data_IF_443857449753
#
_entry.id   IF_443857449753
#
_cell.length_a   1.000
_cell.length_b   1.000
_cell.length_c   1.000
_cell.angle_alpha   90.00
_cell.angle_beta   90.00
_cell.angle_gamma   90.00
#
_symmetry.space_group_name_H-M   'P 1'
#
loop_
_entity.id
_entity.type
_entity.pdbx_description
1 polymer ?
#
# COMPACT_ATOMS: atom_id res chain seq x y z
N UNK A 1 8.53 1.70 -25.42
CA UNK A 1 7.21 1.21 -24.79
C UNK A 1 7.17 -0.24 -24.99
N UNK A 2 7.74 -0.37 -23.66
CA UNK A 2 7.88 -1.89 -23.77
C UNK A 2 6.66 -2.93 -23.36
N UNK A 3 5.79 -2.41 -22.50
CA UNK A 3 4.63 -2.93 -21.76
C UNK A 3 3.34 -3.16 -22.82
N UNK A 4 3.07 -2.34 -23.98
CA UNK A 4 1.83 -2.36 -24.91
C UNK A 4 1.57 -3.79 -25.36
N UNK A 5 2.88 -4.34 -25.64
CA UNK A 5 2.61 -5.80 -26.41
C UNK A 5 2.72 -6.59 -25.76
N UNK A 6 3.20 -6.60 -24.58
CA UNK A 6 2.25 -7.77 -23.21
C UNK A 6 1.09 -7.89 -22.43
N UNK A 7 0.35 -6.16 -23.12
CA UNK A 7 -0.82 -5.65 -22.24
C UNK A 7 -2.13 -5.73 -23.31
N UNK A 8 -2.06 -6.58 -24.13
CA UNK A 8 -3.00 -6.10 -25.53
C UNK A 8 -4.68 -6.02 -24.78
N UNK A 9 -5.46 -5.28 -24.94
CA UNK A 9 -6.87 -4.99 -24.57
C UNK A 9 -7.17 -4.82 -23.46
N UNK A 10 -5.89 -4.90 -22.09
CA UNK A 10 -6.21 -4.16 -21.11
C UNK A 10 -7.00 -3.00 -20.42
N UNK A 11 -7.48 -2.58 -19.61
CA UNK A 11 -7.79 -1.61 -19.25
C UNK A 11 -7.61 -1.06 -17.66
N UNK A 12 -6.88 0.33 -17.80
CA UNK A 12 -6.41 0.78 -16.60
C UNK A 12 -7.22 1.46 -16.22
N UNK A 13 -7.15 0.01 -14.21
CA UNK A 13 -7.97 0.47 -13.55
C UNK A 13 -8.14 1.60 -12.42
N UNK A 14 -6.30 1.57 -11.96
CA UNK A 14 -5.73 2.80 -11.21
C UNK A 14 -4.47 3.10 -11.77
N UNK A 15 -3.99 4.85 -11.46
CA UNK A 15 -2.49 4.63 -11.35
C UNK A 15 -2.57 5.48 -10.44
N UNK A 16 -1.21 4.97 -9.38
CA UNK A 16 -0.40 5.63 -8.32
C UNK A 16 0.60 6.13 -8.25
N UNK A 17 0.92 7.67 -7.84
CA UNK A 17 1.91 8.36 -8.07
C UNK A 17 2.94 8.06 -6.70
N UNK A 18 3.31 7.60 -6.43
CA UNK A 18 4.05 6.94 -5.40
C UNK A 18 5.94 6.80 -4.89
N UNK A 19 6.16 7.31 -3.74
CA UNK A 19 7.73 7.10 -3.54
C UNK A 19 8.18 8.67 -3.30
N UNK A 20 9.26 8.61 -2.95
CA UNK A 20 9.52 10.27 -2.70
C UNK A 20 8.92 11.13 -2.20
N UNK A 21 8.99 12.47 -3.27
CA UNK A 21 7.31 13.18 -2.97
C UNK A 21 6.87 13.78 -4.14
N UNK A 22 6.03 12.79 -4.50
CA UNK A 22 5.41 12.86 -6.09
C UNK A 22 4.49 14.22 -6.32
N UNK A 23 3.99 15.18 -5.24
CA UNK A 23 3.55 16.58 -4.90
C UNK A 23 4.48 17.74 -5.41
N UNK A 24 5.52 17.07 -5.30
CA UNK A 24 6.89 18.25 -5.71
C UNK A 24 6.58 18.37 -7.22
N UNK A 25 6.40 17.34 -7.81
CA UNK A 25 6.49 17.19 -10.04
C UNK A 25 5.63 18.12 -10.18
N UNK A 26 5.83 18.94 -11.04
CA UNK A 26 4.88 20.24 -11.77
C UNK A 26 3.92 19.27 -12.63
N UNK A 27 2.86 20.08 -12.06
CA UNK A 27 1.51 19.21 -12.98
C UNK A 27 1.19 19.24 -14.11
N UNK A 28 2.27 19.67 -15.07
CA UNK A 28 2.36 19.33 -16.13
C UNK A 28 2.86 18.45 -16.56
N UNK A 29 3.89 17.68 -15.82
CA UNK A 29 4.64 16.16 -15.44
C UNK A 29 3.48 15.08 -15.36
N UNK A 30 2.76 15.40 -14.32
CA UNK A 30 1.89 14.61 -13.78
C UNK A 30 0.84 14.16 -15.65
N UNK A 31 0.09 15.52 -15.71
CA UNK A 31 -0.48 15.62 -16.83
C UNK A 31 0.06 15.19 -18.46
N UNK A 32 1.34 14.85 -18.55
CA UNK A 32 1.77 14.31 -19.54
C UNK A 32 2.38 12.71 -19.21
N UNK A 33 2.60 11.98 -18.65
CA UNK A 33 2.30 10.62 -17.52
C UNK A 33 0.97 10.18 -18.23
N UNK A 34 -0.14 10.72 -17.59
CA UNK A 34 -1.60 10.53 -18.05
C UNK A 34 -1.82 10.94 -19.27
N UNK A 35 -1.36 11.58 -19.75
CA UNK A 35 -1.82 11.28 -21.31
C UNK A 35 -1.27 10.11 -21.62
N UNK A 36 -0.05 10.32 -22.10
CA UNK A 36 0.89 8.80 -22.09
C UNK A 36 0.07 7.36 -22.02
N UNK A 37 -0.46 7.25 -20.85
CA UNK A 37 -1.10 6.41 -20.37
C UNK A 37 -2.13 6.32 -21.34
N UNK A 38 -3.02 7.16 -21.20
CA UNK A 38 -4.69 7.24 -22.33
C UNK A 38 -4.74 6.90 -23.61
N UNK A 39 -3.09 7.56 -24.18
CA UNK A 39 -2.91 6.74 -25.50
C UNK A 39 -1.88 5.54 -25.49
N UNK A 40 -2.05 5.13 -24.53
CA UNK A 40 -1.40 3.31 -24.90
C UNK A 40 -2.71 2.43 -24.39
N UNK A 41 -3.46 2.66 -23.34
CA UNK A 41 -4.59 1.67 -22.72
C UNK A 41 -5.84 2.44 -22.30
N UNK A 42 -7.09 1.81 -23.07
CA UNK A 42 -8.02 1.69 -22.30
C UNK A 42 -7.74 2.41 -20.53
N UNK A 43 -8.88 3.54 -20.29
CA UNK A 43 -8.57 3.84 -18.88
C UNK A 43 -10.03 3.93 -18.41
N UNK A 44 -10.44 2.89 -17.09
CA UNK A 44 -11.79 3.18 -17.03
C UNK A 44 -12.18 4.42 -16.32
N UNK A 45 -13.49 4.87 -16.60
CA UNK A 45 -14.73 5.99 -16.35
C UNK A 45 -14.31 6.08 -14.65
N UNK A 46 -14.17 5.38 -13.72
CA UNK A 46 -13.92 4.97 -12.51
C UNK A 46 -12.48 5.22 -11.68
N UNK A 47 -11.50 5.40 -12.89
CA UNK A 47 -10.09 5.77 -12.29
C UNK A 47 -9.69 5.72 -11.26
N UNK A 48 -8.83 5.16 -10.35
CA UNK A 48 -8.02 6.02 -9.61
C UNK A 48 -7.00 6.51 -9.85
N UNK A 49 -6.60 7.62 -9.22
CA UNK A 49 -5.69 8.41 -9.79
C UNK A 49 -5.39 9.14 -8.46
N UNK A 50 -4.47 8.20 -7.68
CA UNK A 50 -3.75 8.57 -6.56
C UNK A 50 -2.39 9.56 -6.75
N UNK A 51 -2.09 10.01 -5.38
CA UNK A 51 -0.65 10.39 -5.51
C UNK A 51 -0.64 11.27 -3.68
N UNK A 52 1.01 10.70 -3.98
CA UNK A 52 1.32 10.91 -2.57
C UNK A 52 2.18 12.33 -2.20
N UNK A 53 1.61 13.17 -1.07
CA UNK A 53 2.21 14.60 -1.06
C UNK A 53 2.41 14.85 0.64
N UNK A 54 3.18 15.44 0.87
CA UNK A 54 3.47 16.18 2.27
C UNK A 54 2.67 17.18 2.43
N UNK A 55 2.28 17.70 3.87
CA UNK A 55 1.54 18.49 4.55
C UNK A 55 2.41 20.03 4.34
N UNK A 56 3.59 20.31 3.75
CA UNK A 56 4.31 21.56 3.32
C UNK A 56 4.24 22.44 2.18
N UNK A 57 3.82 23.88 3.11
CA UNK A 57 3.37 24.58 2.11
C UNK A 57 3.60 24.78 0.56
N UNK A 58 4.67 23.92 0.05
CA UNK A 58 4.92 23.75 -1.20
C UNK A 58 4.41 22.99 -1.73
N UNK A 59 4.13 22.15 -1.04
CA UNK A 59 2.86 20.64 -2.01
C UNK A 59 1.27 21.32 -1.75
N UNK A 60 1.22 22.29 -0.84
CA UNK A 60 -0.23 22.49 -0.72
C UNK A 60 -0.76 23.84 -1.88
N UNK A 61 -0.02 24.45 -2.58
CA UNK A 61 0.00 25.51 -3.35
C UNK A 61 -0.18 24.47 -4.94
N UNK A 62 0.06 23.68 -4.90
CA UNK A 62 0.20 22.99 -6.24
C UNK A 62 -1.14 22.00 -6.40
N UNK A 63 -2.23 22.12 -4.80
CA UNK A 63 -2.87 20.73 -4.73
C UNK A 63 -4.18 21.05 -5.89
N UNK A 64 -4.86 22.46 -6.25
CA UNK A 64 -5.75 22.40 -7.33
C UNK A 64 -5.10 22.15 -8.98
N UNK A 65 -3.54 22.15 -8.82
CA UNK A 65 -3.05 22.27 -10.27
C UNK A 65 -2.98 20.65 -10.14
N UNK A 66 -2.53 19.89 -9.85
CA UNK A 66 -2.95 18.07 -9.44
C UNK A 66 -4.19 18.07 -9.68
N UNK A 67 -4.91 18.45 -8.93
CA UNK A 67 -6.12 18.04 -9.02
C UNK A 67 -6.24 18.30 -10.69
N UNK A 68 -6.21 19.17 -11.25
CA UNK A 68 -6.70 19.48 -12.59
C UNK A 68 -5.88 18.82 -14.16
N UNK A 69 -4.86 18.08 -13.13
CA UNK A 69 -4.21 16.71 -14.32
C UNK A 69 -5.63 15.73 -14.20
N UNK A 70 -6.28 15.53 -13.70
CA UNK A 70 -7.12 14.12 -13.32
C UNK A 70 -6.91 13.19 -12.14
N UNK A 71 -5.91 13.55 -11.29
CA UNK A 71 -5.58 12.81 -9.89
C UNK A 71 -6.90 13.30 -8.89
N UNK A 72 -7.80 12.23 -8.41
CA UNK A 72 -8.92 12.42 -8.12
C UNK A 72 -8.70 11.30 -6.74
N UNK A 73 -7.60 11.17 -5.88
CA UNK A 73 -6.71 10.83 -4.52
C UNK A 73 -5.73 11.29 -4.07
N UNK A 74 -5.59 11.88 -2.86
CA UNK A 74 -4.74 12.43 -2.88
C UNK A 74 -4.48 11.37 -0.73
N UNK A 75 -3.18 10.59 -1.02
CA UNK A 75 -2.41 10.72 0.40
C UNK A 75 -1.65 11.52 0.90
N UNK A 76 -1.47 11.65 2.21
CA UNK A 76 -0.54 12.78 2.67
C UNK A 76 -0.24 12.27 4.00
N UNK A 77 1.16 12.15 3.85
CA UNK A 77 2.10 11.73 4.96
C UNK A 77 2.33 12.52 6.71
N UNK A 78 1.37 12.83 7.53
CA UNK A 78 1.43 13.29 8.38
C UNK A 78 1.91 13.03 9.68
N UNK A 79 1.79 11.41 9.46
CA UNK A 79 2.56 10.77 10.85
C UNK A 79 2.15 10.87 12.64
N UNK A 80 2.17 12.00 12.66
CA UNK A 80 1.83 12.50 14.08
C UNK A 80 1.22 13.77 14.50
N UNK A 81 -0.06 14.08 15.25
CA UNK A 81 -0.78 15.54 15.53
C UNK A 81 0.52 15.89 16.77
N UNK A 82 1.63 15.59 17.13
CA UNK A 82 2.48 15.95 18.03
C UNK A 82 3.33 16.15 18.04
N UNK A 83 4.13 17.72 17.37
CA UNK A 83 5.04 18.17 17.18
C UNK A 83 6.84 17.57 17.83
N UNK A 84 6.83 16.97 19.23
CA UNK A 84 7.47 16.44 19.59
C UNK A 84 8.03 14.83 18.91
N UNK A 85 6.38 14.20 18.14
CA UNK A 85 6.71 12.82 17.51
C UNK A 85 7.24 12.96 16.25
N UNK A 86 6.90 14.76 15.18
CA UNK A 86 7.53 14.82 13.91
C UNK A 86 8.86 14.86 14.04
N UNK A 87 9.52 15.91 14.64
CA UNK A 87 10.84 16.15 14.89
C UNK A 87 11.50 14.54 15.20
N UNK A 88 11.10 13.99 15.85
CA UNK A 88 11.45 12.32 16.32
C UNK A 88 11.68 12.06 14.87
N UNK A 89 10.42 11.77 14.42
CA UNK A 89 10.58 11.06 13.00
C UNK A 89 11.19 12.23 11.95
N UNK A 90 11.71 13.20 12.00
CA UNK A 90 12.41 13.75 11.20
C UNK A 90 11.96 14.38 10.14
N UNK A 91 10.92 15.24 10.44
CA UNK A 91 9.75 15.75 9.37
C UNK A 91 10.00 17.28 9.97
N UNK A 92 9.64 17.67 8.76
CA UNK A 92 9.81 19.18 8.49
C UNK A 92 8.46 20.40 8.56
N UNK A 93 7.62 19.57 8.77
CA UNK A 93 5.81 19.93 9.13
C UNK A 93 6.16 20.04 10.63
N UNK A 94 4.89 21.17 11.36
CA UNK A 94 4.29 20.97 12.66
C UNK A 94 3.06 20.16 12.49
N UNK A 95 2.33 19.72 13.79
CA UNK A 95 0.77 19.44 13.53
C UNK A 95 -0.24 20.10 13.14
N UNK A 96 0.36 21.71 13.12
CA UNK A 96 -1.07 22.99 12.27
C UNK A 96 -0.55 22.56 10.71
N UNK A 97 0.68 22.55 10.37
CA UNK A 97 1.11 22.64 9.03
C UNK A 97 0.18 21.24 8.51
N UNK A 98 0.46 20.26 9.23
CA UNK A 98 -0.27 19.07 8.95
C UNK A 98 -2.35 18.82 8.86
N UNK A 99 -2.83 19.78 10.14
CA UNK A 99 -4.60 19.75 9.86
C UNK A 99 -4.73 20.69 8.47
N UNK A 100 -3.78 21.84 8.32
CA UNK A 100 -4.31 22.61 7.26
C UNK A 100 -4.11 21.94 6.20
N UNK A 101 -3.12 21.10 5.80
CA UNK A 101 -3.33 20.37 4.56
C UNK A 101 -4.04 19.30 4.18
N UNK A 102 -4.52 18.59 5.11
CA UNK A 102 -6.14 17.82 5.20
C UNK A 102 -7.24 18.54 4.76
N UNK A 103 -7.66 19.94 6.03
CA UNK A 103 -8.38 20.75 5.03
C UNK A 103 -8.24 21.38 4.01
N UNK A 104 -7.28 21.79 3.55
CA UNK A 104 -6.80 22.18 2.11
C UNK A 104 -7.12 21.20 0.99
N UNK A 105 -6.22 19.93 1.12
CA UNK A 105 -6.83 18.96 0.58
C UNK A 105 -8.26 18.47 0.42
N UNK A 106 -8.86 18.30 1.65
CA UNK A 106 -10.62 17.88 1.44
C UNK A 106 -11.14 18.90 0.35
N UNK A 107 -10.98 20.28 0.40
CA UNK A 107 -11.60 20.95 -0.73
C UNK A 107 -11.08 21.16 -1.85
N UNK A 108 -10.25 20.45 -2.14
CA UNK A 108 -10.17 20.02 -3.69
C UNK A 108 -10.01 18.61 -4.36
N UNK A 109 -9.86 16.94 -3.44
CA UNK A 109 -9.75 16.60 -4.21
C UNK A 109 -10.88 16.04 -3.39
N UNK A 110 -11.62 15.04 -4.28
CA UNK A 110 -12.91 13.70 -3.61
C UNK A 110 -12.83 12.87 -2.73
N UNK A 111 -11.31 12.54 -2.99
CA UNK A 111 -10.48 11.20 -1.66
C UNK A 111 -9.30 11.97 -1.09
N UNK A 112 -9.53 11.57 0.16
CA UNK A 112 -8.41 12.01 0.86
C UNK A 112 -7.96 10.98 1.77
N UNK A 113 -6.31 10.44 2.39
CA UNK A 113 -6.26 9.82 2.90
C UNK A 113 -5.32 10.30 3.66
N UNK A 114 -4.82 10.39 4.66
CA UNK A 114 -3.70 10.48 5.41
C UNK A 114 -2.98 9.88 6.42
N UNK A 115 -1.48 9.56 6.65
CA UNK A 115 -1.03 8.55 7.30
C UNK A 115 -0.38 8.40 8.45
N UNK A 116 -0.68 7.64 9.44
CA UNK A 116 -0.01 7.63 10.87
C UNK A 116 1.19 6.94 11.80
N UNK A 117 2.18 7.29 12.39
CA UNK A 117 2.78 6.04 13.05
C UNK A 117 2.73 5.90 14.43
N UNK A 118 2.07 4.70 14.65
CA UNK A 118 2.21 4.69 16.00
C UNK A 118 3.12 3.77 16.72
N UNK A 119 3.23 3.30 18.03
CA UNK A 119 4.83 2.93 18.37
C UNK A 119 5.75 3.25 18.93
N UNK A 120 5.62 4.98 18.75
CA UNK A 120 7.15 5.57 18.72
C UNK A 120 7.88 5.38 19.80
N UNK A 121 9.25 6.06 20.13
CA UNK A 121 9.91 5.45 21.92
C UNK A 121 9.34 6.33 22.09
N UNK A 122 8.54 6.23 23.43
CA UNK A 122 8.29 6.95 24.93
C UNK A 122 6.84 6.83 24.49
N UNK A 123 5.54 6.20 23.24
CA UNK A 123 4.57 6.98 23.42
C UNK A 123 3.58 6.14 23.55
N UNK A 124 2.57 6.89 24.60
CA UNK A 124 1.98 5.89 25.46
C UNK A 124 0.78 5.66 25.09
N UNK A 125 -0.34 4.76 25.63
CA UNK A 125 -1.65 4.19 24.83
C UNK A 125 -2.55 5.30 24.78
N UNK A 126 -2.63 6.67 26.07
CA UNK A 126 -3.00 7.64 26.17
C UNK A 126 -2.78 9.24 24.60
N UNK A 127 -1.44 9.26 24.77
CA UNK A 127 -1.36 9.90 23.92
C UNK A 127 -1.55 9.64 21.81
N UNK A 128 -1.61 8.02 21.90
CA UNK A 128 -1.97 7.34 20.95
C UNK A 128 -3.22 7.60 20.60
N UNK A 129 -4.17 7.02 21.43
CA UNK A 129 -5.63 7.69 21.89
C UNK A 129 -6.07 9.09 21.51
N UNK A 130 -5.43 10.15 21.58
CA UNK A 130 -5.45 11.61 21.77
C UNK A 130 -5.04 11.72 19.95
N UNK A 131 -3.81 11.49 19.35
CA UNK A 131 -3.54 11.23 18.02
C UNK A 131 -4.85 10.49 17.57
N UNK A 132 -5.27 9.58 17.56
CA UNK A 132 -6.75 9.14 16.94
C UNK A 132 -7.88 9.64 16.91
N UNK A 133 -8.57 10.42 18.39
CA UNK A 133 -9.38 11.65 18.19
C UNK A 133 -8.97 12.90 17.88
N UNK A 134 -7.76 12.84 17.29
CA UNK A 134 -7.15 14.64 16.73
C UNK A 134 -7.36 13.82 15.45
N UNK A 135 -7.26 12.48 14.87
CA UNK A 135 -7.24 12.43 13.51
C UNK A 135 -8.91 11.96 13.36
N UNK A 136 -9.78 11.42 13.80
CA UNK A 136 -10.69 11.38 13.18
C UNK A 136 -11.90 12.40 13.31
N UNK A 137 -11.20 13.67 13.95
CA UNK A 137 -11.91 15.04 13.84
C UNK A 137 -11.44 15.70 12.34
N UNK A 138 -10.71 15.07 11.76
CA UNK A 138 -10.03 16.12 10.64
C UNK A 138 -9.97 14.61 9.22
N UNK A 139 -10.28 13.38 9.69
CA UNK A 139 -10.51 12.36 8.93
C UNK A 139 -11.78 12.11 7.61
N UNK A 140 -11.23 12.11 6.41
CA UNK A 140 -12.25 11.92 5.57
C UNK A 140 -13.13 10.51 5.32
N UNK A 141 -13.05 9.64 4.70
CA UNK A 141 -13.19 8.21 4.70
C UNK A 141 -12.59 7.58 4.56
N UNK A 142 -11.03 7.43 4.60
CA UNK A 142 -10.01 6.70 4.58
C UNK A 142 -8.80 7.18 5.61
N UNK A 143 -8.19 6.02 6.44
CA UNK A 143 -7.20 6.63 7.29
C UNK A 143 -5.88 5.19 7.52
N UNK A 144 -4.62 5.82 7.07
CA UNK A 144 -3.96 4.80 7.27
C UNK A 144 -2.89 4.82 8.58
N UNK A 145 -2.93 3.84 9.23
CA UNK A 145 -1.97 3.86 11.01
C UNK A 145 -0.75 2.47 10.36
N UNK A 146 -0.13 3.03 10.71
CA UNK A 146 1.70 1.80 10.48
C UNK A 146 2.21 2.22 11.91
N UNK A 147 2.92 0.51 12.25
CA UNK A 147 3.76 0.63 13.29
C UNK A 147 4.97 0.96 12.87
N UNK A 148 5.65 1.73 14.03
CA UNK A 148 6.99 1.99 13.60
C UNK A 148 7.83 0.80 13.76
N UNK A 149 7.82 0.05 12.39
CA UNK A 149 9.01 -0.58 11.80
C UNK A 149 10.49 -0.04 11.63
N UNK A 150 11.77 -0.76 12.55
CA UNK A 150 13.15 -0.07 12.79
C UNK A 150 13.63 -1.72 11.76
N UNK A 151 13.92 -1.28 10.10
CA UNK A 151 14.25 -2.00 9.51
C UNK A 151 16.19 -1.81 9.44
N UNK A 152 16.82 -2.70 9.63
CA UNK A 152 18.29 -2.79 9.18
C UNK A 152 18.98 -1.84 8.69
N UNK A 153 19.81 -0.85 8.21
CA UNK A 153 20.27 0.07 7.69
C UNK A 153 19.77 1.05 7.72
N UNK A 154 18.69 1.67 8.25
CA UNK A 154 18.22 2.97 8.16
C UNK A 154 18.79 3.70 9.52
N UNK A 155 18.83 5.21 8.67
CA UNK A 155 18.84 5.98 10.18
C UNK A 155 18.41 6.08 11.53
N UNK A 156 17.03 5.14 12.03
CA UNK A 156 17.13 5.15 13.04
C UNK A 156 17.46 3.54 13.58
N UNK A 157 17.90 2.66 12.69
CA UNK A 157 18.82 1.50 13.46
C UNK A 157 20.41 2.06 13.50
N UNK A 158 20.54 2.76 12.82
CA UNK A 158 22.02 3.57 13.42
C UNK A 158 21.81 4.32 14.33
N UNK A 159 21.51 5.05 14.91
CA UNK A 159 21.02 5.53 16.43
C UNK A 159 20.80 4.72 17.54
N UNK A 160 20.30 3.43 16.97
CA UNK A 160 19.96 2.61 18.49
C UNK A 160 18.63 2.67 18.90
N UNK A 161 17.60 3.37 18.08
CA UNK A 161 16.12 3.56 18.42
C UNK A 161 15.40 2.00 18.33
N UNK A 162 14.89 1.16 18.87
CA UNK A 162 14.16 0.26 19.31
C UNK A 162 12.98 0.85 19.06
N UNK A 163 12.73 -0.26 18.14
CA UNK A 163 10.82 -0.70 18.07
C UNK A 163 10.38 -0.52 19.39
N UNK A 164 9.08 -0.41 19.32
CA UNK A 164 8.14 -0.86 20.67
C UNK A 164 7.80 -2.12 20.94
N UNK A 165 7.96 -2.32 22.08
CA UNK A 165 7.89 -3.60 22.74
C UNK A 165 6.72 -4.45 22.23
N UNK A 166 6.79 -5.71 22.19
CA UNK A 166 5.33 -6.62 21.35
C UNK A 166 4.22 -6.28 22.29
N UNK A 167 3.70 -6.49 24.00
CA UNK A 167 3.05 -5.67 24.62
C UNK A 167 2.48 -4.26 24.19
N UNK A 168 3.21 -3.50 24.08
CA UNK A 168 2.75 -2.04 23.79
C UNK A 168 2.02 -2.00 22.32
N UNK A 169 3.37 -2.83 21.36
CA UNK A 169 2.55 -2.53 19.75
C UNK A 169 1.23 -3.15 20.20
N UNK A 170 0.71 -4.58 20.64
CA UNK A 170 -0.76 -4.97 20.38
C UNK A 170 -1.17 -4.50 21.01
N UNK A 171 -1.15 -3.37 22.31
CA UNK A 171 -2.01 -3.14 22.76
C UNK A 171 -2.48 -1.24 21.95
N UNK A 172 -1.34 -0.84 21.39
CA UNK A 172 -2.05 -0.13 20.60
C UNK A 172 -2.59 -0.30 19.18
N UNK A 173 -2.20 -1.68 19.00
CA UNK A 173 -2.82 -2.06 17.49
C UNK A 173 -4.56 -2.35 18.03
N UNK A 174 -4.81 -3.13 18.75
CA UNK A 174 -6.11 -3.61 19.18
C UNK A 174 -6.65 -2.22 19.70
N UNK A 175 -5.95 -0.95 20.02
CA UNK A 175 -6.53 0.02 20.69
C UNK A 175 -7.09 0.83 19.36
N UNK A 176 -6.25 1.05 18.09
CA UNK A 176 -6.95 1.44 17.06
C UNK A 176 -7.66 0.79 16.33
N UNK A 177 -7.46 -0.49 16.28
CA UNK A 177 -9.02 -1.14 15.56
C UNK A 177 -10.11 -1.15 16.08
N UNK A 178 -10.28 -1.18 17.50
CA UNK A 178 -11.72 -0.08 18.40
C UNK A 178 -11.97 1.05 18.60
N UNK A 179 -11.45 1.75 18.20
CA UNK A 179 -11.22 3.49 18.02
C UNK A 179 -11.99 3.85 16.48
N UNK A 180 -11.08 2.83 15.90
CA UNK A 180 -11.52 3.19 14.26
C UNK A 180 -13.07 2.21 14.00
N UNK A 181 -13.20 0.98 14.11
CA UNK A 181 -14.38 1.05 13.96
C UNK A 181 -15.59 1.30 14.69
N UNK A 182 -15.69 1.67 15.63
CA UNK A 182 -16.84 2.77 16.86
C UNK A 182 -16.82 4.07 16.05
N UNK A 183 -16.01 4.54 14.79
CA UNK A 183 -15.94 6.02 14.30
C UNK A 183 -16.09 5.48 12.95
N UNK A 184 -16.85 3.83 12.77
CA UNK A 184 -17.13 3.36 11.49
C UNK A 184 -16.24 3.18 10.44
N UNK A 185 -15.28 3.24 10.50
CA UNK A 185 -13.54 2.91 9.46
C UNK A 185 -13.31 1.65 9.78
N UNK A 186 -13.97 0.37 8.72
CA UNK A 186 -13.28 -1.22 9.02
C UNK A 186 -12.22 -1.09 8.41
N UNK A 187 -11.02 -1.55 9.18
CA UNK A 187 -10.19 -2.11 8.60
C UNK A 187 -10.36 -3.50 7.38
N UNK A 188 -9.64 -2.89 6.13
CA UNK A 188 -10.24 -3.38 5.11
C UNK A 188 -8.90 -3.96 4.73
N UNK A 189 -7.19 -3.69 5.23
CA UNK A 189 -6.21 -4.21 5.81
C UNK A 189 -5.36 -4.11 7.00
N UNK A 190 -4.11 -4.21 7.04
CA UNK A 190 -3.44 -4.50 8.26
C UNK A 190 -3.07 -3.02 9.01
N UNK A 191 -3.17 -1.72 7.67
CA UNK A 191 -2.94 -0.73 8.18
C UNK A 191 -3.58 0.51 7.41
N UNK A 192 -4.77 -0.20 6.77
CA UNK A 192 -5.59 1.03 6.64
C UNK A 192 -6.72 0.96 6.72
N UNK A 193 -7.99 1.76 6.79
CA UNK A 193 -9.01 1.52 7.49
C UNK A 193 -9.78 2.54 6.89
N UNK A 194 -10.87 2.14 6.19
CA UNK A 194 -11.88 3.10 5.12
C UNK A 194 -13.61 2.92 5.83
N UNK A 195 -13.80 4.01 5.26
CA UNK A 195 -15.67 3.91 5.60
C UNK A 195 -16.23 3.71 4.27
N UNK A 196 -17.43 2.86 3.94
CA UNK A 196 -18.01 2.23 2.96
C UNK A 196 -17.04 1.81 1.94
N UNK A 197 -17.26 2.50 0.21
CA UNK A 197 -16.26 2.23 -0.58
C UNK A 197 -15.14 2.83 -0.95
N UNK A 198 -14.18 3.70 0.33
CA UNK A 198 -13.52 4.32 0.37
C UNK A 198 -11.75 4.17 0.02
N UNK A 199 -11.97 2.46 0.27
CA UNK A 199 -10.61 1.41 -0.22
C UNK A 199 -9.97 2.12 -1.30
N UNK A 200 -8.48 1.76 -0.87
CA UNK A 200 -7.72 2.32 -1.97
C UNK A 200 -7.48 1.07 -3.22
N UNK A 201 -7.73 1.75 -4.19
CA UNK A 201 -8.20 0.31 -5.34
C UNK A 201 -6.87 -0.33 -5.59
N UNK A 202 -5.80 0.30 -5.78
CA UNK A 202 -5.00 0.33 -6.21
C UNK A 202 -4.04 -0.93 -5.47
N UNK A 203 -3.86 -0.39 -4.31
CA UNK A 203 -3.76 -1.44 -3.09
C UNK A 203 -4.31 -2.76 -2.93
N UNK A 204 -5.67 -2.27 -2.93
CA UNK A 204 -6.30 -3.81 -2.93
C UNK A 204 -6.03 -4.49 -4.33
N UNK A 205 -5.98 -3.76 -5.57
CA UNK A 205 -5.57 -5.06 -6.30
C UNK A 205 -4.24 -5.55 -6.29
N UNK A 206 -3.37 -4.76 -5.89
CA UNK A 206 -1.43 -5.41 -5.38
C UNK A 206 -1.58 -6.32 -4.33
N UNK A 207 -2.61 -6.09 -3.51
CA UNK A 207 -2.69 -7.22 -2.56
C UNK A 207 -3.42 -8.58 -2.79
N UNK A 208 -4.49 -8.68 -4.01
CA UNK A 208 -5.10 -10.00 -4.16
C UNK A 208 -3.91 -10.18 -5.61
N UNK A 209 -3.01 -10.11 -5.75
CA UNK A 209 -2.47 -10.45 -6.55
C UNK A 209 -2.69 -10.32 -8.04
N UNK A 210 -3.18 -8.54 -8.34
CA UNK A 210 -3.44 -7.81 -9.42
C UNK A 210 -2.46 -7.73 -10.50
N UNK A 211 -2.32 -7.54 -11.66
CA UNK A 211 -1.09 -7.28 -12.76
C UNK A 211 -1.11 -5.42 -12.20
N UNK A 212 0.06 -4.99 -12.43
CA UNK A 212 0.92 -3.69 -12.17
C UNK A 212 2.36 -3.69 -12.89
N UNK A 213 2.10 -2.48 -13.85
CA UNK A 213 3.34 -2.23 -14.14
C UNK A 213 4.48 -1.38 -13.75
N UNK A 214 5.84 -1.50 -13.83
CA UNK A 214 6.79 -1.16 -13.01
C UNK A 214 6.95 0.37 -14.02
N UNK A 215 7.02 1.68 -13.48
CA UNK A 215 7.62 2.40 -13.94
C UNK A 215 7.85 4.07 -13.08
N UNK A 216 9.32 3.88 -13.64
CA UNK A 216 10.53 5.10 -13.02
C UNK A 216 10.97 4.23 -12.51
N UNK A 217 12.05 4.95 -11.47
CA UNK A 217 13.41 4.71 -11.02
C UNK A 217 13.15 3.72 -9.92
N UNK A 218 13.76 2.27 -9.53
CA UNK A 218 13.46 1.90 -8.16
C UNK A 218 11.64 0.71 -8.37
N UNK A 219 10.89 1.35 -9.31
CA UNK A 219 9.36 0.86 -9.29
C UNK A 219 9.54 -0.74 -9.74
N UNK A 220 8.76 -1.54 -8.89
CA UNK A 220 8.50 -2.94 -9.32
C UNK A 220 7.23 -3.43 -9.68
N UNK A 221 6.60 -4.23 -10.56
CA UNK A 221 5.59 -4.19 -11.28
C UNK A 221 5.58 -6.07 -11.29
N UNK A 222 4.17 -6.56 -11.54
CA UNK A 222 3.61 -7.84 -11.47
C UNK A 222 2.76 -8.00 -12.66
N UNK A 223 3.10 -8.63 -13.49
CA UNK A 223 2.52 -8.68 -14.58
C UNK A 223 2.15 -10.71 -15.34
N UNK A 224 1.29 -11.13 -15.21
CA UNK A 224 0.43 -12.24 -15.80
C UNK A 224 0.92 -11.54 -17.36
N UNK A 225 1.37 -12.94 -17.74
CA UNK A 225 1.78 -12.99 -19.69
C UNK A 225 1.60 -14.04 -20.16
N UNK A 226 0.82 -14.20 -21.63
CA UNK A 226 0.70 -15.50 -22.27
C UNK A 226 2.01 -16.15 -22.99
N UNK A 227 2.66 -16.48 -22.60
CA UNK A 227 4.36 -16.99 -23.65
C UNK A 227 4.18 -17.67 -24.60
N UNK A 228 5.09 -17.62 -25.95
CA UNK A 228 4.82 -18.27 -27.25
C UNK A 228 4.52 -19.06 -27.62
N UNK A 229 4.99 -20.45 -26.38
CA UNK A 229 4.09 -21.79 -26.63
C UNK A 229 2.88 -22.01 -25.79
N UNK A 230 1.92 -20.96 -25.61
CA UNK A 230 0.91 -20.84 -24.88
C UNK A 230 0.71 -21.21 -23.30
N UNK A 231 2.14 -20.98 -22.60
CA UNK A 231 1.86 -21.24 -21.40
C UNK A 231 1.87 -20.03 -20.56
N UNK A 232 0.91 -19.35 -19.87
CA UNK A 232 0.70 -18.69 -19.05
C UNK A 232 2.11 -18.12 -17.78
N UNK A 233 2.80 -17.20 -18.00
CA UNK A 233 2.97 -17.18 -16.49
C UNK A 233 3.66 -15.77 -15.66
N UNK A 234 3.99 -15.70 -14.91
CA UNK A 234 4.11 -14.21 -13.89
C UNK A 234 5.41 -13.68 -14.32
N UNK A 235 5.21 -12.46 -14.46
CA UNK A 235 6.72 -11.78 -14.45
C UNK A 235 7.11 -10.99 -13.06
N UNK A 236 8.07 -10.80 -12.67
CA UNK A 236 8.48 -9.91 -11.73
C UNK A 236 8.82 -8.73 -12.90
N UNK A 237 8.88 -7.82 -12.67
CA UNK A 237 9.31 -6.43 -13.37
C UNK A 237 10.09 -5.66 -12.55
N UNK A 238 11.39 -5.06 -12.69
CA UNK A 238 11.88 -4.40 -11.69
C UNK A 238 13.04 -3.02 -12.56
N UNK A 239 12.67 -1.86 -12.31
CA UNK A 239 13.38 -0.88 -13.06
C UNK A 239 14.56 -0.58 -12.82
N UNK A 240 15.42 0.05 -12.99
CA UNK A 240 16.80 0.07 -12.53
C UNK A 240 16.28 1.23 -11.11
N UNK A 241 17.46 1.02 -10.15
CA UNK A 241 16.81 1.56 -8.68
C UNK A 241 17.60 2.88 -8.74
N UNK A 242 18.95 3.56 -8.88
CA UNK A 242 19.44 4.39 -8.70
C UNK A 242 18.59 5.34 -10.08
N UNK A 243 18.44 6.85 -9.85
CA UNK A 243 17.81 7.79 -10.56
C UNK A 243 18.33 7.78 -11.68
N UNK A 244 19.67 8.42 -11.51
CA UNK A 244 20.85 8.80 -12.77
C UNK A 244 20.90 7.74 -13.42
N UNK A 245 21.24 6.58 -13.04
CA UNK A 245 21.58 5.05 -13.94
C UNK A 245 19.89 5.09 -14.31
N UNK A 246 19.01 4.84 -13.95
CA UNK A 246 18.00 5.05 -14.70
C UNK A 246 17.38 5.52 -15.93
N UNK A 247 18.25 6.88 -15.50
CA UNK A 247 17.35 8.38 -16.38
C UNK A 247 18.42 8.18 -17.72
N UNK A 248 19.68 7.79 -17.25
CA UNK A 248 20.85 7.30 -18.42
C UNK A 248 20.19 6.56 -19.68
N UNK A 249 20.12 4.92 -18.88
CA UNK A 249 19.25 4.04 -19.52
C UNK A 249 18.08 4.63 -20.56
N UNK A 250 17.64 5.00 -19.78
CA UNK A 250 16.24 5.47 -20.64
C UNK A 250 16.66 6.35 -22.17
N UNK A 251 17.51 7.30 -21.66
CA UNK A 251 18.25 8.13 -23.24
C UNK A 251 18.96 7.19 -23.83
N UNK A 252 19.47 6.20 -23.76
CA UNK A 252 20.72 5.54 -24.63
C UNK A 252 19.50 4.25 -25.21
N UNK A 253 18.81 4.18 -24.37
CA UNK A 253 17.98 2.84 -24.97
C UNK A 253 16.28 3.02 -24.99
N UNK A 254 15.61 3.97 -24.49
CA UNK A 254 14.35 3.70 -24.42
C UNK A 254 13.67 3.26 -23.10
N UNK A 255 14.14 2.44 -22.76
CA UNK A 255 14.23 1.66 -21.36
C UNK A 255 14.47 1.79 -19.96
N UNK A 256 14.31 1.86 -19.10
CA UNK A 256 14.80 1.67 -17.41
C UNK A 256 14.42 0.30 -17.43
N UNK A 257 13.92 -0.66 -17.65
CA UNK A 257 13.44 -2.00 -17.19
C UNK A 257 14.81 -2.99 -17.22
N UNK A 258 14.76 -4.00 -16.06
CA UNK A 258 15.80 -4.59 -16.41
C UNK A 258 14.98 -6.04 -16.78
N UNK A 259 15.67 -6.71 -16.94
CA UNK A 259 15.49 -8.35 -17.19
C UNK A 259 14.21 -8.50 -16.41
N UNK A 260 13.10 -9.23 -16.92
CA UNK A 260 12.13 -9.49 -15.83
C UNK A 260 12.37 -11.38 -15.62
N UNK A 261 12.01 -11.37 -13.97
CA UNK A 261 12.17 -12.17 -13.70
C UNK A 261 11.29 -13.12 -14.40
N UNK A 262 11.17 -14.73 -13.69
CA UNK A 262 10.26 -15.34 -14.67
C UNK A 262 9.37 -16.37 -13.27
N UNK A 263 8.35 -15.72 -12.61
CA UNK A 263 7.80 -16.93 -11.15
C UNK A 263 7.39 -17.78 -10.95
N UNK A 264 8.27 -18.66 -10.92
CA UNK A 264 7.77 -19.97 -10.08
C UNK A 264 6.72 -20.31 -9.81
N UNK A 265 6.00 -21.42 -9.92
CA UNK A 265 4.55 -22.00 -8.66
C UNK A 265 4.66 -21.46 -7.23
N UNK A 266 5.47 -21.74 -6.85
CA UNK A 266 6.01 -21.56 -5.63
C UNK A 266 6.04 -20.46 -5.16
N UNK A 267 7.08 -19.47 -6.07
CA UNK A 267 6.83 -17.99 -5.46
C UNK A 267 5.24 -17.36 -5.29
N UNK A 268 4.58 -17.75 -7.16
CA UNK A 268 3.49 -17.26 -7.02
C UNK A 268 2.23 -17.68 -5.82
N UNK A 269 2.42 -18.75 -5.54
CA UNK A 269 1.73 -19.03 -4.43
C UNK A 269 2.69 -18.27 -2.99
N UNK A 270 3.92 -17.73 -2.31
CA UNK A 270 4.04 -17.18 -1.31
C UNK A 270 3.66 -15.93 -1.74
N UNK A 271 4.54 -15.26 -2.82
CA UNK A 271 3.26 -13.78 -2.58
C UNK A 271 1.71 -13.79 -3.01
N UNK A 272 1.27 -14.54 -3.14
CA UNK A 272 0.07 -14.75 -3.27
C UNK A 272 -0.50 -14.38 -1.79
N UNK A 273 -0.28 -15.12 -0.82
CA UNK A 273 -0.19 -15.71 0.35
C UNK A 273 0.29 -14.45 1.62
N UNK A 274 1.71 -14.14 1.33
CA UNK A 274 2.16 -12.97 1.89
C UNK A 274 1.30 -11.73 1.46
N UNK A 275 0.76 -11.19 0.25
CA UNK A 275 0.31 -9.91 -0.01
C UNK A 275 -1.66 -10.21 0.57
N UNK A 276 -2.20 -11.24 0.34
CA UNK A 276 -3.45 -11.45 0.42
C UNK A 276 -4.37 -11.82 1.73
N UNK A 277 -2.79 -12.66 2.69
CA UNK A 277 -3.66 -13.12 4.36
C UNK A 277 -3.59 -11.25 4.96
N UNK A 278 -2.81 -10.45 4.39
CA UNK A 278 -3.18 -8.98 4.75
C UNK A 278 -4.89 -8.55 5.06
N UNK A 279 -5.15 -8.67 3.91
CA UNK A 279 -6.62 -8.04 3.46
C UNK A 279 -7.62 -8.69 4.57
N UNK A 280 -8.48 -8.20 5.02
CA UNK A 280 -9.64 -8.51 5.70
C UNK A 280 -10.58 -9.93 5.25
N UNK A 281 -10.51 -9.96 3.90
CA UNK A 281 -10.96 -10.88 2.87
C UNK A 281 -9.87 -12.11 3.07
N UNK A 282 -8.99 -12.14 3.10
CA UNK A 282 -7.64 -13.13 3.31
C UNK A 282 -7.67 -13.24 1.77
N UNK A 283 -7.40 -14.91 1.40
CA UNK A 283 -7.26 -15.45 0.44
C UNK A 283 -8.64 -16.13 0.08
N UNK A 284 -8.78 -15.28 -0.78
CA UNK A 284 -10.56 -16.20 -1.33
C UNK A 284 -10.44 -16.58 -2.44
N UNK A 285 -11.10 -17.74 -2.32
CA UNK A 285 -10.90 -19.16 -2.78
C UNK A 285 -10.91 -19.11 -4.27
N UNK A 286 -11.50 -18.64 -4.79
CA UNK A 286 -12.03 -18.74 -6.42
C UNK A 286 -11.07 -17.60 -6.87
N UNK A 287 -10.66 -16.35 -6.23
CA UNK A 287 -9.32 -16.08 -7.42
C UNK A 287 -8.04 -16.53 -6.80
N UNK A 288 -7.72 -17.06 -5.73
CA UNK A 288 -6.42 -17.87 -5.32
C UNK A 288 -6.79 -19.06 -6.17
N UNK A 289 -7.48 -20.02 -6.73
CA UNK A 289 -7.51 -20.86 -7.58
C UNK A 289 -7.73 -20.44 -9.00
N UNK A 290 -8.25 -19.41 -9.18
CA UNK A 290 -7.65 -19.08 -10.74
C UNK A 290 -6.16 -18.30 -10.89
N UNK A 291 -5.44 -17.86 -9.83
CA UNK A 291 -3.91 -17.08 -9.81
C UNK A 291 -3.46 -18.20 -9.88
N UNK A 292 -3.68 -19.60 -9.28
CA UNK A 292 -2.58 -20.77 -8.56
C UNK A 292 -2.96 -22.03 -9.52
N UNK A 293 -4.33 -22.33 -9.84
CA UNK A 293 -4.92 -23.68 -10.33
C UNK A 293 -5.05 -24.62 -8.91
N UNK A 294 -4.97 -23.84 -7.99
CA UNK A 294 -5.46 -24.64 -6.34
C UNK A 294 -5.90 -23.99 -6.42
N UNK A 295 -6.62 -24.58 -4.73
CA UNK A 295 -7.37 -23.81 -3.62
C UNK A 295 -6.39 -23.46 -2.71
N UNK A 296 -6.65 -22.41 -1.37
CA UNK A 296 -5.76 -21.85 -0.62
C UNK A 296 -5.50 -23.18 0.12
N UNK A 297 -6.46 -24.40 0.61
CA UNK A 297 -6.07 -25.34 1.83
C UNK A 297 -5.45 -26.35 1.01
N UNK A 298 -5.17 -26.46 -0.25
CA UNK A 298 -4.43 -27.54 -0.62
C UNK A 298 -3.22 -26.64 -1.21
N UNK A 299 -2.73 -25.58 -0.88
CA UNK A 299 -1.29 -25.08 -1.72
C UNK A 299 -0.39 -24.42 -0.11
N UNK A 300 -1.29 -24.58 0.78
CA UNK A 300 -0.49 -24.29 2.45
C UNK A 300 -0.23 -25.58 3.17
N UNK A 301 0.41 -25.69 4.13
CA UNK A 301 0.23 -26.44 4.67
C UNK A 301 -0.94 -26.49 5.94
N UNK A 302 -1.63 -27.67 5.69
CA UNK A 302 -3.09 -28.39 5.73
C UNK A 302 -2.72 -28.62 7.37
N UNK A 303 -1.88 -28.77 7.98
CA UNK A 303 -1.63 -28.97 9.90
C UNK A 303 -1.37 -27.73 10.67
N UNK A 304 -0.92 -26.33 9.66
CA UNK A 304 -0.35 -25.09 10.50
C UNK A 304 -2.07 -25.10 10.08
N UNK A 305 -2.81 -24.69 8.85
CA UNK A 305 -4.71 -24.12 8.68
C UNK A 305 -5.11 -24.64 10.13
N UNK A 306 -5.16 -26.49 10.11
CA UNK A 306 -6.05 -26.75 11.38
C UNK A 306 -6.16 -26.41 12.40
N UNK A 307 -4.70 -26.13 13.18
CA UNK A 307 -3.85 -26.06 14.33
C UNK A 307 -4.13 -24.40 14.65
N UNK A 308 -4.16 -23.56 13.27
CA UNK A 308 -4.19 -21.94 13.92
C UNK A 308 -5.73 -21.62 14.00
N UNK A 309 -6.49 -22.28 12.91
CA UNK A 309 -7.92 -22.25 13.11
C UNK A 309 -8.21 -22.76 14.57
N UNK A 310 -8.00 -24.07 15.03
CA UNK A 310 -8.28 -24.62 16.62
C UNK A 310 -7.71 -23.06 16.94
N UNK A 311 -6.85 -22.95 17.02
CA UNK A 311 -6.57 -21.55 17.87
C UNK A 311 -7.46 -20.28 17.94
N UNK A 312 -8.12 -19.93 17.00
CA UNK A 312 -8.56 -18.76 16.28
C UNK A 312 -7.88 -17.76 15.72
N UNK A 313 -6.85 -18.21 15.29
CA UNK A 313 -5.93 -17.42 14.20
C UNK A 313 -6.25 -17.17 12.72
N UNK A 314 -6.87 -17.93 12.71
CA UNK A 314 -7.58 -18.25 11.30
C UNK A 314 -8.80 -18.37 11.66
N UNK A 315 -9.32 -18.66 9.77
CA UNK A 315 -10.79 -18.71 9.57
C UNK A 315 -10.59 -19.68 8.26
N UNK A 316 -10.37 -20.88 7.90
CA UNK A 316 -10.61 -21.70 7.06
C UNK A 316 -11.92 -22.13 6.46
N UNK A 317 -12.81 -21.54 5.64
CA UNK A 317 -14.16 -21.95 5.25
C UNK A 317 -14.58 -21.84 3.20
N UNK A 318 -15.73 -21.89 2.87
CA UNK A 318 -16.09 -21.92 1.52
C UNK A 318 -15.60 -21.24 1.20
N UNK A 319 -15.52 -19.38 1.22
CA UNK A 319 -15.41 -18.39 0.85
C UNK A 319 -13.69 -18.14 0.91
N UNK A 320 -12.80 -19.04 1.73
CA UNK A 320 -11.02 -19.09 1.53
C UNK A 320 -10.69 -18.79 2.83
N UNK A 321 -9.47 -18.31 3.12
CA UNK A 321 -8.55 -18.46 4.25
C UNK A 321 -8.57 -16.92 4.42
N UNK A 322 -8.60 -17.01 5.55
CA UNK A 322 -8.49 -15.41 6.39
C UNK A 322 -8.14 -15.46 7.45
N UNK A 323 -7.18 -14.13 8.19
CA UNK A 323 -7.19 -14.15 9.74
C UNK A 323 -7.81 -13.55 10.59
N UNK A 324 -8.09 -13.50 11.81
CA UNK A 324 -9.06 -13.36 13.01
C UNK A 324 -8.54 -11.78 13.19
N UNK A 325 -9.30 -11.26 13.93
CA UNK A 325 -9.21 -10.05 14.43
C UNK A 325 -7.62 -10.27 15.45
N UNK A 326 -7.44 -11.54 15.84
CA UNK A 326 -6.70 -12.22 17.26
C UNK A 326 -5.43 -12.31 16.42
N UNK A 327 -5.65 -13.36 15.00
CA UNK A 327 -4.09 -13.18 14.33
C UNK A 327 -3.61 -12.21 13.49
N UNK A 328 -4.35 -10.93 13.49
CA UNK A 328 -3.86 -9.93 12.59
C UNK A 328 -2.20 -9.65 13.16
N UNK A 329 -2.09 -9.21 14.63
CA UNK A 329 -1.16 -8.75 14.96
C UNK A 329 0.00 -10.10 14.46
N UNK A 330 0.14 -10.72 14.84
CA UNK A 330 1.23 -11.84 14.32
C UNK A 330 1.45 -12.48 12.77
N UNK A 331 0.60 -11.56 11.73
CA UNK A 331 0.32 -11.83 10.54
C UNK A 331 1.82 -12.46 9.89
N UNK A 332 3.12 -12.31 10.24
CA UNK A 332 4.41 -12.92 9.64
C UNK A 332 4.66 -14.00 10.30
N UNK A 333 4.49 -14.35 11.54
CA UNK A 333 4.47 -15.73 12.13
C UNK A 333 3.70 -16.74 10.81
N UNK A 334 2.24 -16.81 11.56
CA UNK A 334 1.10 -17.35 10.93
C UNK A 334 1.46 -17.19 9.20
N UNK A 335 2.18 -16.50 8.24
CA UNK A 335 2.23 -16.60 7.30
C UNK A 335 3.01 -17.36 6.71
N UNK A 336 4.55 -17.05 7.47
CA UNK A 336 5.71 -17.94 7.48
C UNK A 336 4.97 -20.14 7.74
N UNK A 337 4.28 -20.01 9.32
CA UNK A 337 3.98 -21.13 9.34
C UNK A 337 2.97 -21.76 8.12
N UNK A 338 2.41 -20.94 7.31
CA UNK A 338 1.29 -21.86 6.04
C UNK A 338 2.32 -22.03 5.02
N UNK A 339 3.18 -21.41 4.67
CA UNK A 339 3.94 -21.76 3.66
C UNK A 339 5.27 -22.39 4.05
N UNK A 340 5.03 -23.15 4.99
CA UNK A 340 6.37 -24.54 5.95
C UNK A 340 5.92 -25.84 5.21
#
# INVERSE_FOLDING_TARGET
MAYVPLTPGRTVASVFFGGGTPSLMPAETVATILAAVRAQWTVGDDVEITLEANPSTVDRSRFRDLRATGVNRLSIGVQSFADEELRFLGRTHSAAEARTAIETAHAVFPRVSFDLIYGLPGQTAAAWAQTLTDALSCAGDHLSTYQLTIAPGTPFARRGVRAADEDLGLALFAMTDEVLARAGFAAYEISNHARGSAVCSHNVAIWRGGDYLAVGPGAHGRLAVQAAANAACTLALHQVEEPSAWLKRVEETGSGLNAPDILSADERRDELVLMGLRLAAGLERERFRHLTGRNPEDALNRAAIDRLTAEGYLVCDAAGVRVTTKGRPCLDHLSAALLC
#
